data_IF_148941357315
#
_entry.id   IF_148941357315
#
_cell.length_a   1.000
_cell.length_b   1.000
_cell.length_c   1.000
_cell.angle_alpha   90.00
_cell.angle_beta   90.00
_cell.angle_gamma   90.00
#
_symmetry.space_group_name_H-M   'P 1'
#
loop_
_entity.id
_entity.type
_entity.pdbx_description
1 polymer ?
#
# COMPACT_ATOMS: atom_id res chain seq x y z
N UNK A 1 -26.12 32.19 16.71
CA UNK A 1 -26.52 31.47 15.72
C UNK A 1 -26.31 29.81 15.36
N UNK A 2 -25.07 29.59 15.30
CA UNK A 2 -24.74 27.89 15.57
C UNK A 2 -25.33 27.41 16.47
N UNK A 3 -25.03 28.14 17.74
CA UNK A 3 -25.89 26.78 18.96
C UNK A 3 -27.23 26.82 19.06
N UNK A 4 -28.07 27.58 18.57
CA UNK A 4 -29.70 27.39 18.30
C UNK A 4 -29.63 26.29 17.42
N UNK A 5 -29.38 25.97 15.90
CA UNK A 5 -29.58 24.60 15.40
C UNK A 5 -28.89 23.63 15.65
N UNK A 6 -27.29 23.50 16.11
CA UNK A 6 -27.00 22.30 17.65
C UNK A 6 -28.06 21.84 18.23
N UNK A 7 -28.69 22.64 19.22
CA UNK A 7 -29.80 22.49 19.80
C UNK A 7 -30.99 21.93 19.35
N UNK A 8 -31.30 22.21 18.44
CA UNK A 8 -32.68 21.51 16.97
C UNK A 8 -32.05 20.72 16.70
N UNK A 9 -30.64 20.43 16.23
CA UNK A 9 -30.52 19.24 15.66
C UNK A 9 -30.42 18.30 16.40
N UNK A 10 -30.06 18.13 18.09
CA UNK A 10 -29.57 17.23 19.22
C UNK A 10 -31.03 16.71 19.11
N UNK A 11 -32.08 17.95 19.89
CA UNK A 11 -33.41 17.05 20.01
C UNK A 11 -34.20 16.54 18.65
N UNK A 12 -33.98 16.22 17.43
CA UNK A 12 -34.73 15.63 16.54
C UNK A 12 -33.40 14.27 16.21
N UNK A 13 -32.70 14.56 16.79
CA UNK A 13 -31.65 13.12 17.03
C UNK A 13 -32.49 12.28 18.10
N UNK A 14 -32.30 12.77 18.90
CA UNK A 14 -33.16 12.41 20.43
C UNK A 14 -34.60 11.89 19.87
N UNK A 15 -35.18 12.68 18.73
CA UNK A 15 -36.79 12.49 18.77
C UNK A 15 -36.87 10.84 17.53
N UNK A 16 -36.05 10.87 16.70
CA UNK A 16 -35.73 9.60 16.20
C UNK A 16 -35.43 8.38 16.65
N UNK A 17 -34.46 8.48 17.88
CA UNK A 17 -33.78 7.52 18.66
C UNK A 17 -35.44 6.96 19.58
N UNK A 18 -36.00 7.46 19.82
CA UNK A 18 -37.23 7.14 20.63
C UNK A 18 -38.55 6.75 19.10
N UNK A 19 -38.69 7.75 18.44
CA UNK A 19 -39.63 7.43 17.84
C UNK A 19 -39.25 5.95 16.90
N UNK A 20 -38.20 5.96 15.97
CA UNK A 20 -37.67 4.58 14.81
C UNK A 20 -36.36 4.53 15.52
N UNK A 21 -36.47 3.97 16.97
CA UNK A 21 -35.26 3.01 17.59
C UNK A 21 -34.57 2.16 16.70
N UNK A 22 -35.40 1.42 16.04
CA UNK A 22 -35.00 0.26 15.16
C UNK A 22 -34.22 0.94 13.91
N UNK A 23 -34.55 1.92 13.02
CA UNK A 23 -33.76 2.63 11.68
C UNK A 23 -32.76 3.25 12.35
N UNK A 24 -32.97 3.89 13.77
CA UNK A 24 -31.61 5.06 14.27
C UNK A 24 -30.46 3.55 14.57
N UNK A 25 -30.86 2.43 15.45
CA UNK A 25 -30.21 1.54 15.48
C UNK A 25 -29.07 0.87 14.37
N UNK A 26 -29.74 0.78 13.52
CA UNK A 26 -29.82 0.16 12.01
C UNK A 26 -28.54 1.29 11.05
N UNK A 27 -28.82 2.61 11.36
CA UNK A 27 -28.00 3.76 10.85
C UNK A 27 -26.56 3.86 11.63
N UNK A 28 -26.98 3.94 13.20
CA UNK A 28 -25.33 3.46 13.59
C UNK A 28 -24.51 2.56 13.48
N UNK A 29 -25.09 1.27 13.31
CA UNK A 29 -24.59 0.34 13.14
C UNK A 29 -23.69 0.32 11.57
N UNK A 30 -24.70 0.24 10.95
CA UNK A 30 -24.11 0.39 9.27
C UNK A 30 -22.93 1.08 9.15
N UNK A 31 -22.76 2.49 9.87
CA UNK A 31 -22.16 3.69 9.66
C UNK A 31 -20.71 2.72 10.30
N UNK A 32 -20.80 2.24 11.82
CA UNK A 32 -20.09 1.72 12.57
C UNK A 32 -19.25 1.10 11.41
N UNK A 33 -19.60 -0.11 11.40
CA UNK A 33 -19.78 -1.64 10.34
C UNK A 33 -18.70 -0.94 9.15
N UNK A 34 -19.67 0.29 8.32
CA UNK A 34 -18.75 0.82 7.19
C UNK A 34 -17.30 1.39 7.59
N UNK A 35 -16.98 2.49 8.18
CA UNK A 35 -16.10 2.94 9.00
C UNK A 35 -15.10 1.88 9.46
N UNK A 36 -15.01 0.83 10.67
CA UNK A 36 -14.53 -0.42 10.85
C UNK A 36 -13.93 -0.95 9.57
N UNK A 37 -14.79 -1.58 8.80
CA UNK A 37 -14.61 -2.14 7.61
C UNK A 37 -13.29 -1.15 6.32
N UNK A 38 -13.65 0.22 6.42
CA UNK A 38 -12.63 1.29 5.96
C UNK A 38 -11.40 1.14 6.73
N UNK A 39 -11.06 1.14 7.75
CA UNK A 39 -9.94 1.12 8.86
C UNK A 39 -9.15 -0.15 8.44
N UNK A 40 -9.94 -1.06 8.71
CA UNK A 40 -9.67 -2.64 8.28
C UNK A 40 -8.83 -2.93 6.75
N UNK A 41 -9.65 -2.29 5.77
CA UNK A 41 -9.13 -2.85 4.65
C UNK A 41 -7.74 -1.56 3.73
N UNK A 42 -8.07 -0.51 4.35
CA UNK A 42 -6.79 0.61 4.28
C UNK A 42 -6.06 0.33 4.90
N UNK A 43 -6.01 -0.14 6.10
CA UNK A 43 -4.74 -0.77 6.76
C UNK A 43 -3.74 -1.61 6.22
N UNK A 44 -4.55 -2.48 5.47
CA UNK A 44 -4.16 -4.00 4.83
C UNK A 44 -3.53 -3.33 3.54
N UNK A 45 -4.04 -1.97 2.56
CA UNK A 45 -3.85 -1.86 1.48
C UNK A 45 -2.12 -0.97 1.66
N UNK A 46 -1.77 -0.27 3.31
CA UNK A 46 -1.02 0.64 3.68
C UNK A 46 -0.14 -0.72 4.63
N UNK A 47 -0.51 -1.56 4.73
CA UNK A 47 0.57 -2.96 5.00
C UNK A 47 1.08 -3.28 3.59
N UNK A 48 0.26 -3.87 2.76
CA UNK A 48 1.19 -4.65 1.79
C UNK A 48 1.94 -3.43 1.04
N UNK A 49 1.60 -2.55 0.73
CA UNK A 49 2.14 -0.85 0.05
C UNK A 49 3.65 -1.21 1.11
N UNK A 50 3.65 -1.03 2.30
CA UNK A 50 4.93 -1.26 3.11
C UNK A 50 5.86 -2.21 2.99
N UNK A 51 5.05 -3.45 3.44
CA UNK A 51 5.48 -4.87 2.57
C UNK A 51 6.39 -4.92 1.54
N UNK A 52 5.59 -4.61 0.50
CA UNK A 52 6.27 -4.47 -0.87
C UNK A 52 7.64 -3.79 -0.99
N UNK A 53 7.34 -2.14 -0.32
CA UNK A 53 8.10 -1.12 -0.15
C UNK A 53 9.86 -1.79 0.31
N UNK A 54 9.21 -2.09 1.79
CA UNK A 54 10.60 -3.26 2.36
C UNK A 54 11.10 -4.56 1.90
N UNK A 55 10.53 -5.50 1.79
CA UNK A 55 10.80 -6.56 1.07
C UNK A 55 10.85 -6.32 -0.94
N UNK A 56 11.24 -6.23 -1.45
CA UNK A 56 10.95 -6.25 -2.79
C UNK A 56 12.53 -5.62 -3.21
N UNK A 57 13.09 -5.72 -2.83
CA UNK A 57 14.60 -5.26 -4.07
C UNK A 57 14.64 -4.68 -5.18
N UNK A 58 13.81 -5.13 -6.24
CA UNK A 58 12.73 -4.31 -7.14
C UNK A 58 12.46 -3.07 -6.97
N UNK A 59 11.97 -2.40 -6.06
CA UNK A 59 11.87 -1.21 -5.83
C UNK A 59 12.93 -0.27 -5.33
N UNK A 60 14.08 -0.55 -5.14
CA UNK A 60 15.50 0.02 -4.62
C UNK A 60 16.76 -0.25 -5.90
N UNK A 61 16.48 -1.40 -6.91
CA UNK A 61 17.19 -2.16 -7.68
C UNK A 61 16.93 -1.09 -8.98
N UNK A 62 18.57 -1.17 -9.75
CA UNK A 62 18.31 -0.77 -11.26
C UNK A 62 19.16 -2.12 -11.91
N UNK A 63 18.32 -2.52 -12.75
CA UNK A 63 18.96 -3.25 -12.94
C UNK A 63 19.75 -3.11 -14.91
N UNK A 64 20.82 -3.62 -15.09
CA UNK A 64 21.27 -3.42 -16.63
C UNK A 64 21.55 -4.72 -17.14
N UNK A 65 20.82 -4.49 -17.99
CA UNK A 65 20.98 -5.73 -19.57
C UNK A 65 21.62 -5.60 -20.53
N UNK A 66 22.58 -5.99 -21.00
CA UNK A 66 23.57 -5.88 -22.40
C UNK A 66 24.60 -6.68 -21.91
N UNK A 67 24.81 -7.41 -23.66
CA UNK A 67 26.14 -8.19 -23.74
C UNK A 67 27.69 -7.49 -24.09
N UNK A 68 28.27 -7.14 -22.59
CA UNK A 68 29.58 -6.57 -22.14
C UNK A 68 30.19 -7.05 -21.60
N UNK A 69 31.73 -7.04 -21.67
CA UNK A 69 32.72 -6.98 -21.15
C UNK A 69 32.66 -6.57 -19.36
N UNK A 70 32.09 -6.79 -18.94
CA UNK A 70 32.18 -5.91 -17.37
C UNK A 70 33.50 -6.27 -16.70
N UNK A 71 34.17 -4.95 -16.35
CA UNK A 71 35.35 -4.83 -15.32
C UNK A 71 34.65 -4.66 -13.61
N UNK A 72 36.02 -4.98 -13.42
CA UNK A 72 35.96 -4.53 -11.60
C UNK A 72 36.03 -2.28 -11.50
N UNK A 73 36.44 -2.35 -12.64
CA UNK A 73 35.99 -0.72 -12.92
C UNK A 73 34.55 0.14 -12.99
N UNK A 74 34.39 -0.60 -14.02
CA UNK A 74 32.53 -0.70 -14.30
C UNK A 74 31.61 -0.84 -13.13
N UNK A 75 31.75 -1.47 -12.79
CA UNK A 75 31.31 -2.29 -11.27
C UNK A 75 31.38 -0.98 -9.78
N UNK A 76 32.50 -0.53 -9.99
CA UNK A 76 32.83 0.70 -9.09
C UNK A 76 32.38 1.44 -9.33
N UNK A 77 32.59 2.11 -10.83
CA UNK A 77 31.44 3.20 -11.76
C UNK A 77 30.11 3.40 -11.07
N UNK A 78 29.68 2.08 -11.54
CA UNK A 78 28.07 2.17 -11.20
C UNK A 78 27.80 2.18 -9.65
N UNK A 79 28.53 1.37 -9.02
CA UNK A 79 28.72 1.54 -7.21
C UNK A 79 28.41 3.32 -7.26
N UNK A 80 29.44 3.78 -7.58
CA UNK A 80 29.66 5.75 -7.30
C UNK A 80 28.75 6.15 -8.40
N UNK A 81 28.03 5.46 -8.63
CA UNK A 81 26.95 6.52 -9.67
C UNK A 81 25.68 6.81 -9.19
N UNK A 82 25.24 6.64 -7.59
CA UNK A 82 23.97 6.52 -6.72
C UNK A 82 24.92 6.76 -5.45
N UNK A 83 24.50 7.89 -4.69
CA UNK A 83 25.16 8.26 -3.68
C UNK A 83 24.50 7.52 -2.39
N UNK A 84 23.29 6.26 -2.23
CA UNK A 84 22.88 5.83 -1.74
C UNK A 84 22.78 4.29 -1.93
N UNK A 85 24.30 4.09 -3.08
CA UNK A 85 24.27 2.60 -3.14
C UNK A 85 24.76 1.58 -1.95
N UNK A 86 23.97 0.44 -1.56
CA UNK A 86 24.30 -0.48 -1.06
C UNK A 86 25.59 -1.44 -1.59
N UNK A 87 25.22 -1.98 -2.33
CA UNK A 87 25.87 -2.86 -3.13
C UNK A 87 25.50 -3.13 -4.98
N UNK A 88 26.47 -3.67 -5.64
CA UNK A 88 26.48 -4.39 -6.76
C UNK A 88 26.48 -5.75 -6.96
N UNK A 89 25.37 -6.16 -7.80
CA UNK A 89 25.52 -7.40 -8.03
C UNK A 89 25.53 -7.64 -9.51
N UNK A 90 26.49 -8.47 -9.65
CA UNK A 90 26.81 -9.47 -11.13
C UNK A 90 25.81 -10.90 -11.08
N UNK A 91 25.21 -11.04 -11.88
CA UNK A 91 24.30 -12.67 -12.05
C UNK A 91 24.57 -13.04 -13.39
N UNK A 92 24.59 -14.11 -13.14
CA UNK A 92 24.81 -15.30 -14.72
C UNK A 92 23.88 -16.85 -14.46
N UNK A 93 23.22 -17.30 -14.80
CA UNK A 93 22.23 -18.23 -15.22
C UNK A 93 22.97 -19.46 -15.64
N UNK A 94 23.59 -20.53 -14.83
CA UNK A 94 23.76 -21.75 -15.56
C UNK A 94 23.32 -22.84 -15.43
N UNK A 95 22.89 -23.02 -16.94
CA UNK A 95 22.09 -24.72 -17.29
C UNK A 95 23.09 -26.04 -16.46
N UNK A 96 22.40 -26.73 -15.65
CA UNK A 96 22.86 -27.86 -15.23
C UNK A 96 22.18 -28.76 -16.07
N UNK A 97 22.82 -30.04 -16.09
CA UNK A 97 22.22 -31.47 -16.69
C UNK A 97 21.06 -31.64 -15.85
N UNK A 98 19.83 -31.90 -16.95
CA UNK A 98 18.81 -32.24 -16.80
C UNK A 98 18.11 -33.46 -15.53
N UNK A 99 19.16 -34.43 -15.39
CA UNK A 99 19.77 -34.75 -14.62
C UNK A 99 19.99 -34.15 -12.77
N UNK A 100 20.18 -33.26 -12.90
CA UNK A 100 19.72 -32.15 -11.29
C UNK A 100 18.92 -32.05 -11.32
N UNK A 101 18.75 -32.01 -9.72
CA UNK A 101 17.53 -31.24 -8.68
C UNK A 101 17.08 -30.17 -8.92
N UNK A 102 18.19 -29.13 -9.63
CA UNK A 102 17.87 -28.02 -9.99
C UNK A 102 18.78 -27.65 -11.45
N UNK A 103 17.35 -27.81 -12.58
CA UNK A 103 17.80 -27.45 -14.11
C UNK A 103 18.92 -26.21 -13.97
N UNK A 104 18.54 -24.99 -13.37
CA UNK A 104 18.70 -24.01 -13.68
C UNK A 104 19.67 -23.54 -12.38
N UNK A 105 20.56 -22.73 -12.55
CA UNK A 105 21.45 -22.00 -11.15
C UNK A 105 21.77 -20.65 -11.50
N UNK A 106 21.35 -19.80 -10.57
CA UNK A 106 21.88 -18.85 -10.68
C UNK A 106 22.59 -18.48 -10.09
N UNK A 107 23.98 -18.13 -10.18
CA UNK A 107 25.47 -17.84 -9.99
C UNK A 107 25.52 -16.39 -9.78
N UNK A 108 25.41 -15.44 -8.60
CA UNK A 108 25.77 -14.35 -8.32
C UNK A 108 26.98 -13.76 -7.70
N UNK A 109 27.53 -13.11 -7.67
CA UNK A 109 28.80 -12.09 -6.88
C UNK A 109 28.48 -11.19 -6.72
N UNK A 110 28.45 -10.40 -5.63
CA UNK A 110 28.49 -9.28 -4.89
C UNK A 110 29.96 -8.62 -4.69
N UNK A 111 29.77 -6.98 -4.90
CA UNK A 111 31.24 -6.05 -5.25
C UNK A 111 31.77 -5.73 -3.63
N UNK A 112 30.21 -6.04 -2.68
CA UNK A 112 30.91 -5.39 -1.17
C UNK A 112 30.75 -6.49 -0.28
N UNK A 113 30.68 -7.96 -0.82
CA UNK A 113 30.46 -9.39 -0.10
C UNK A 113 29.47 -9.17 0.46
N UNK A 114 28.14 -9.03 -0.06
CA UNK A 114 27.26 -8.68 1.46
C UNK A 114 26.35 -9.18 0.93
N UNK A 115 25.74 -10.69 0.40
CA UNK A 115 24.39 -11.60 0.04
C UNK A 115 23.45 -11.02 1.10
N UNK A 116 23.44 -10.36 2.02
CA UNK A 116 22.46 -10.82 3.52
C UNK A 116 21.49 -9.79 3.26
N UNK A 117 21.72 -9.05 2.19
CA UNK A 117 20.88 -7.62 1.77
C UNK A 117 19.69 -8.75 1.14
N UNK A 118 20.38 -10.13 0.55
CA UNK A 118 18.73 -10.47 -0.07
C UNK A 118 18.20 -11.40 0.91
N UNK A 119 18.10 -11.31 1.91
CA UNK A 119 17.56 -12.06 2.81
C UNK A 119 17.54 -13.53 3.05
N UNK A 120 19.16 -13.73 2.59
CA UNK A 120 19.78 -15.25 2.55
C UNK A 120 19.76 -15.54 4.03
N UNK A 121 19.59 -16.57 4.76
CA UNK A 121 20.00 -17.22 5.54
C UNK A 121 21.22 -18.43 5.64
N UNK A 122 22.40 -18.42 6.60
CA UNK A 122 22.98 -19.11 7.03
C UNK A 122 24.56 -18.14 6.42
N UNK A 123 25.22 -18.73 5.89
CA UNK A 123 26.71 -18.27 5.25
C UNK A 123 26.52 -17.15 3.79
N UNK A 124 26.48 -15.74 4.25
CA UNK A 124 26.42 -14.81 3.05
C UNK A 124 27.27 -13.85 2.51
N UNK A 125 28.14 -13.89 3.12
CA UNK A 125 29.88 -13.40 2.77
C UNK A 125 31.22 -14.05 3.20
N UNK A 126 31.83 -13.93 2.22
CA UNK A 126 33.17 -14.46 2.33
C UNK A 126 34.17 -13.48 2.97
N UNK A 127 35.24 -14.58 3.24
CA UNK A 127 36.51 -14.20 4.56
C UNK A 127 37.51 -13.42 3.39
N UNK A 128 37.88 -12.52 4.18
CA UNK A 128 38.83 -11.99 3.14
C UNK A 128 39.83 -13.16 1.89
N UNK A 129 40.30 -13.85 2.80
CA UNK A 129 41.12 -15.32 2.34
C UNK A 129 40.42 -15.80 1.00
N UNK A 130 38.61 -16.09 1.31
CA UNK A 130 38.47 -16.57 0.37
C UNK A 130 38.10 -15.80 -0.93
N UNK A 131 37.90 -14.49 -0.63
CA UNK A 131 37.43 -13.78 -2.11
C UNK A 131 38.92 -13.75 -2.72
N UNK A 132 40.27 -14.20 -2.31
CA UNK A 132 41.06 -14.61 -3.30
C UNK A 132 41.32 -15.86 -4.07
N UNK A 133 40.20 -16.80 -3.79
CA UNK A 133 40.42 -18.24 -4.09
C UNK A 133 38.98 -18.25 -4.80
N UNK A 134 38.91 -19.45 -6.01
CA UNK A 134 37.73 -19.99 -6.52
C UNK A 134 36.99 -20.77 -5.34
N UNK A 135 35.90 -20.43 -4.97
CA UNK A 135 35.54 -21.43 -3.84
C UNK A 135 33.70 -20.31 -4.34
N UNK A 136 32.96 -21.32 -3.49
CA UNK A 136 31.53 -21.10 -3.64
C UNK A 136 30.88 -21.20 -2.05
N UNK A 137 29.43 -19.96 -2.22
CA UNK A 137 28.77 -20.28 -1.32
C UNK A 137 27.19 -21.01 -1.78
N UNK A 138 26.53 -22.05 -1.36
CA UNK A 138 26.00 -23.13 -2.34
C UNK A 138 25.07 -23.45 -0.79
N UNK A 139 23.57 -24.18 -1.81
CA UNK A 139 22.58 -24.37 -1.01
C UNK A 139 22.96 -25.95 -0.39
N UNK A 140 22.48 -25.84 0.59
CA UNK A 140 23.24 -27.09 1.56
C UNK A 140 22.63 -28.29 0.41
N UNK A 141 21.76 -28.44 -0.59
CA UNK A 141 21.66 -29.61 -1.32
C UNK A 141 22.86 -29.92 -2.15
N UNK A 142 23.77 -28.78 -2.41
CA UNK A 142 24.96 -29.17 -3.00
C UNK A 142 26.15 -29.62 -2.65
N UNK A 143 26.66 -30.82 -2.63
CA UNK A 143 28.00 -31.17 -2.08
C UNK A 143 29.29 -30.44 -2.07
N UNK A 144 29.97 -30.71 -1.31
CA UNK A 144 31.55 -30.27 -1.51
C UNK A 144 32.28 -29.53 -2.78
N UNK A 145 31.99 -29.67 -4.02
CA UNK A 145 31.94 -28.82 -4.58
C UNK A 145 31.08 -28.58 -6.14
N UNK A 146 31.49 -27.82 -6.92
CA UNK A 146 30.32 -27.20 -7.74
C UNK A 146 31.11 -27.10 -9.20
N UNK A 147 30.40 -28.01 -9.97
CA UNK A 147 31.20 -27.38 -11.23
C UNK A 147 30.63 -26.22 -12.28
N UNK A 148 30.79 -25.38 -12.17
CA UNK A 148 30.37 -24.36 -13.21
C UNK A 148 31.10 -23.49 -14.66
N UNK A 149 31.04 -24.07 -15.76
CA UNK A 149 30.77 -24.18 -16.89
C UNK A 149 32.32 -24.50 -17.02
N UNK A 150 32.83 -25.90 -16.51
CA UNK A 150 34.05 -26.50 -16.66
C UNK A 150 35.12 -25.97 -15.62
N UNK A 151 34.98 -25.22 -14.84
CA UNK A 151 35.85 -25.08 -13.50
C UNK A 151 35.17 -25.44 -12.23
N UNK A 152 36.03 -25.71 -11.05
CA UNK A 152 35.77 -26.90 -10.21
C UNK A 152 36.02 -25.76 -8.91
N UNK A 153 34.59 -25.45 -8.02
CA UNK A 153 34.44 -24.67 -6.88
C UNK A 153 34.17 -25.31 -6.04
N UNK A 154 35.17 -25.14 -4.97
CA UNK A 154 34.91 -25.78 -3.61
C UNK A 154 33.89 -24.73 -2.72
N UNK A 155 32.95 -25.51 -2.20
CA UNK A 155 32.16 -25.10 -1.42
C UNK A 155 32.65 -24.94 0.24
N UNK A 156 32.51 -23.52 0.38
CA UNK A 156 33.07 -23.03 1.48
C UNK A 156 32.21 -22.70 2.56
N UNK A 157 30.99 -22.76 2.17
CA UNK A 157 29.72 -22.57 3.22
C UNK A 157 28.05 -22.61 2.28
N UNK A 158 27.29 -22.56 3.57
CA UNK A 158 25.87 -22.98 2.84
C UNK A 158 25.35 -21.75 2.93
N UNK A 159 24.27 -21.48 2.38
CA UNK A 159 23.46 -20.59 2.25
C UNK A 159 21.74 -21.39 1.99
N UNK A 160 20.95 -20.38 2.39
CA UNK A 160 19.37 -21.32 2.38
C UNK A 160 18.71 -19.84 1.94
N UNK A 161 17.77 -19.97 0.80
CA UNK A 161 16.97 -19.59 -0.04
C UNK A 161 15.66 -20.39 -0.20
N UNK A 162 14.56 -19.52 -1.03
CA UNK A 162 13.56 -20.00 -0.81
C UNK A 162 13.26 -20.72 -2.12
N UNK A 163 14.36 -20.36 -3.15
CA UNK A 163 14.69 -20.88 -4.67
C UNK A 163 15.58 -21.51 -4.58
N UNK A 164 16.27 -22.08 -3.67
CA UNK A 164 17.38 -22.92 -3.44
C UNK A 164 18.10 -22.94 -4.65
N UNK A 165 18.20 -22.23 -5.82
CA UNK A 165 19.06 -22.28 -6.85
C UNK A 165 20.20 -21.38 -7.32
N UNK A 166 20.52 -20.20 -5.82
CA UNK A 166 21.21 -19.48 -6.01
C UNK A 166 22.77 -19.83 -5.37
N UNK A 167 23.79 -19.71 -6.39
CA UNK A 167 25.24 -19.87 -5.67
C UNK A 167 25.82 -18.46 -5.20
N UNK A 168 26.99 -18.14 -4.73
CA UNK A 168 27.63 -17.40 -4.71
C UNK A 168 28.80 -17.33 -4.88
N UNK A 169 29.52 -16.91 -5.61
CA UNK A 169 31.44 -16.97 -5.71
C UNK A 169 32.00 -15.54 -5.07
N UNK A 170 33.11 -15.38 -4.94
CA UNK A 170 33.94 -13.96 -5.45
C UNK A 170 33.60 -13.33 -7.03
N UNK A 171 33.37 -11.99 -6.60
CA UNK A 171 33.15 -11.00 -7.73
C UNK A 171 34.35 -11.23 -8.61
N UNK A 172 35.56 -11.23 -7.81
CA UNK A 172 36.80 -11.30 -8.99
C UNK A 172 36.73 -12.95 -9.31
N UNK A 173 36.53 -13.90 -8.81
CA UNK A 173 36.33 -15.41 -9.69
C UNK A 173 35.50 -15.01 -10.66
N UNK A 174 34.30 -14.43 -10.22
CA UNK A 174 33.26 -13.97 -11.49
C UNK A 174 34.00 -13.25 -12.81
N UNK A 175 34.84 -12.28 -12.57
CA UNK A 175 35.41 -11.35 -13.92
C UNK A 175 36.23 -12.10 -14.13
N UNK A 176 37.19 -13.04 -13.48
CA UNK A 176 38.47 -13.74 -14.19
C UNK A 176 37.66 -15.04 -15.10
N UNK A 177 36.93 -15.37 -14.57
CA UNK A 177 36.57 -16.92 -15.46
C UNK A 177 35.87 -16.25 -16.87
N UNK A 178 35.16 -14.76 -16.96
CA UNK A 178 34.84 -14.45 -18.37
C UNK A 178 33.39 -14.53 -18.21
N UNK A 179 32.52 -15.36 -16.73
CA UNK A 179 31.03 -15.55 -17.20
C UNK A 179 30.63 -14.55 -18.15
N UNK A 180 29.60 -14.65 -18.90
CA UNK A 180 28.66 -14.10 -19.62
C UNK A 180 27.77 -13.72 -18.46
N UNK A 181 27.21 -12.14 -18.64
CA UNK A 181 26.26 -11.56 -17.37
C UNK A 181 25.20 -11.06 -18.38
N UNK A 182 24.03 -11.90 -17.42
CA UNK A 182 22.49 -11.89 -17.62
C UNK A 182 22.48 -10.36 -17.25
N UNK A 183 22.86 -9.77 -16.33
CA UNK A 183 22.56 -8.88 -15.67
C UNK A 183 23.20 -8.10 -14.73
N UNK A 184 23.69 -7.16 -14.23
CA UNK A 184 24.14 -6.13 -13.44
C UNK A 184 23.01 -5.17 -12.16
N UNK A 185 23.17 -5.52 -11.12
CA UNK A 185 22.23 -4.91 -10.45
C UNK A 185 23.13 -3.70 -9.74
N UNK A 186 22.23 -2.49 -9.88
CA UNK A 186 23.02 -1.32 -8.89
C UNK A 186 21.49 -1.46 -7.50
N UNK A 187 21.88 -1.53 -6.49
CA UNK A 187 21.34 -1.72 -5.06
C UNK A 187 21.48 -0.52 -4.25
N UNK A 188 19.99 -0.23 -4.06
CA UNK A 188 20.13 1.03 -3.23
C UNK A 188 19.72 0.87 -1.73
N UNK A 189 20.48 1.48 -0.82
CA UNK A 189 19.72 1.48 0.59
C UNK A 189 18.17 1.88 0.80
N UNK A 190 17.87 2.96 0.19
CA UNK A 190 16.23 3.07 0.55
C UNK A 190 15.72 3.04 -1.27
N UNK A 191 14.58 3.14 -1.15
CA UNK A 191 13.66 3.71 -2.12
C UNK A 191 14.19 5.17 -2.58
N UNK A 192 14.78 4.77 -3.86
CA UNK A 192 14.79 6.49 -4.63
C UNK A 192 13.72 7.36 -4.36
N UNK A 193 13.52 8.64 -4.35
CA UNK A 193 12.64 9.35 -4.77
C UNK A 193 12.71 10.03 -6.77
N UNK A 194 11.21 10.28 -7.28
CA UNK A 194 11.21 10.26 -8.75
C UNK A 194 12.22 10.91 -9.07
N UNK A 195 13.32 11.69 -8.41
CA UNK A 195 14.18 12.85 -9.05
C UNK A 195 14.81 12.34 -8.85
N UNK A 196 15.64 11.61 -7.73
CA UNK A 196 16.86 11.19 -7.55
C UNK A 196 16.94 9.53 -8.67
N UNK A 197 15.41 9.02 -8.62
CA UNK A 197 15.56 8.41 -9.71
C UNK A 197 16.03 8.55 -10.78
N UNK A 198 15.42 9.43 -11.61
CA UNK A 198 15.39 9.94 -13.19
C UNK A 198 17.08 10.71 -13.17
N UNK A 199 17.59 11.01 -12.04
CA UNK A 199 19.41 12.09 -11.99
C UNK A 199 20.30 10.20 -12.17
N UNK A 200 19.94 9.22 -11.11
CA UNK A 200 20.45 8.00 -11.51
C UNK A 200 20.50 7.73 -12.84
N UNK A 201 19.24 7.02 -13.59
CA UNK A 201 19.26 6.79 -14.48
C UNK A 201 19.86 7.66 -15.68
N UNK A 202 19.85 9.13 -15.53
CA UNK A 202 20.51 9.65 -16.82
C UNK A 202 21.72 9.29 -16.15
N UNK A 203 22.69 9.72 -15.28
CA UNK A 203 24.36 8.95 -14.98
C UNK A 203 24.45 7.57 -15.67
N UNK A 204 23.49 6.48 -15.12
CA UNK A 204 23.76 5.30 -15.76
C UNK A 204 23.81 5.55 -17.39
N UNK A 205 22.82 5.96 -18.00
CA UNK A 205 22.40 6.27 -19.42
C UNK A 205 23.83 6.81 -19.84
N UNK A 206 24.66 7.48 -19.73
CA UNK A 206 25.62 8.52 -20.01
C UNK A 206 27.22 7.79 -19.81
N UNK A 207 26.89 6.55 -18.72
CA UNK A 207 27.89 5.92 -18.55
C UNK A 207 27.78 4.55 -19.19
N UNK A 208 26.89 4.28 -19.45
CA UNK A 208 27.03 2.35 -19.39
C UNK A 208 25.56 2.74 -21.01
N UNK A 209 25.86 3.51 -22.65
CA UNK A 209 24.62 3.76 -23.26
C UNK A 209 24.47 2.70 -24.03
N UNK A 210 25.33 1.58 -23.79
CA UNK A 210 24.81 0.27 -24.72
C UNK A 210 24.01 -0.48 -24.06
N UNK A 211 23.96 -0.18 -22.69
CA UNK A 211 22.96 -1.55 -21.90
C UNK A 211 21.45 -0.49 -21.70
N UNK A 212 21.18 -1.98 -21.57
CA UNK A 212 19.03 -1.41 -21.23
C UNK A 212 19.31 -1.64 -19.83
N UNK A 213 18.22 -0.24 -19.01
CA UNK A 213 18.46 -0.15 -18.26
C UNK A 213 16.92 -0.22 -17.14
N UNK A 214 16.65 -1.10 -16.74
CA UNK A 214 15.37 -1.10 -16.10
C UNK A 214 15.41 -0.63 -14.61
N UNK A 215 13.99 0.32 -14.21
CA UNK A 215 14.26 1.33 -12.86
C UNK A 215 13.62 0.48 -12.21
N UNK A 216 13.65 0.82 -10.78
CA UNK A 216 12.59 0.78 -9.51
C UNK A 216 11.13 0.78 -9.92
N UNK A 217 11.13 1.87 -10.75
CA UNK A 217 9.50 2.83 -11.06
C UNK A 217 8.95 1.69 -11.80
N UNK A 218 9.49 1.62 -12.63
CA UNK A 218 8.97 0.07 -13.77
C UNK A 218 8.44 -1.01 -12.66
N UNK A 219 9.49 -1.49 -12.31
CA UNK A 219 8.93 -2.83 -10.78
C UNK A 219 7.41 -2.52 -10.07
N UNK A 220 7.87 -0.89 -9.28
CA UNK A 220 6.60 -0.63 -9.13
C UNK A 220 5.39 -0.21 -9.63
N UNK A 221 5.58 0.26 -11.06
CA UNK A 221 4.04 0.28 -11.82
C UNK A 221 3.86 -1.13 -11.87
N UNK A 222 4.69 -1.74 -12.49
CA UNK A 222 3.73 -3.25 -12.94
C UNK A 222 3.14 -3.64 -11.60
N UNK A 223 3.97 -4.07 -10.31
CA UNK A 223 3.32 -4.31 -8.88
C UNK A 223 1.36 -3.40 -8.58
N UNK A 224 1.83 -2.49 -8.85
CA UNK A 224 0.44 -1.28 -9.12
C UNK A 224 -0.87 -1.75 -10.03
N UNK A 225 0.07 -1.97 -10.68
CA UNK A 225 -0.83 -2.85 -12.00
C UNK A 225 -1.68 -3.89 -11.93
N UNK A 226 -1.49 -4.75 -10.96
CA UNK A 226 -1.27 -6.41 -10.79
C UNK A 226 -2.30 -6.61 -10.11
N UNK A 227 -2.41 -5.41 -8.69
CA UNK A 227 -3.43 -5.73 -7.33
C UNK A 227 -4.40 -4.14 -8.02
N UNK A 228 -5.64 -4.10 -8.90
CA UNK A 228 -6.12 -2.83 -8.48
C UNK A 228 -7.62 -3.87 -8.05
N UNK A 229 -7.41 -4.83 -7.25
CA UNK A 229 -8.76 -5.38 -6.86
C UNK A 229 -9.33 -5.05 -5.31
N UNK A 230 -7.96 -4.52 -4.64
CA UNK A 230 -8.04 -4.66 -3.05
C UNK A 230 -8.56 -2.77 -3.01
N UNK A 231 -8.19 -2.29 -3.83
CA UNK A 231 -8.39 -0.77 -3.77
C UNK A 231 -10.02 -0.68 -4.37
N UNK A 232 -10.28 -1.00 -5.35
CA UNK A 232 -11.26 -1.31 -5.90
C UNK A 232 -12.67 -1.50 -4.84
N UNK A 233 -12.01 -2.93 -4.47
CA UNK A 233 -12.98 -3.19 -3.51
C UNK A 233 -13.29 -3.01 -2.05
N UNK A 234 -11.88 -2.12 -1.82
CA UNK A 234 -12.54 -1.37 -0.59
C UNK A 234 -13.37 -0.12 -0.65
N UNK A 235 -12.58 0.61 -1.80
CA UNK A 235 -13.86 1.90 -2.23
C UNK A 235 -14.95 1.77 -2.56
N UNK A 236 -15.27 0.16 -3.30
CA UNK A 236 -17.25 -0.15 -3.53
C UNK A 236 -17.71 -0.81 -2.35
N UNK A 237 -17.03 -1.11 -1.51
CA UNK A 237 -17.80 -1.35 0.13
C UNK A 237 -18.05 0.10 0.79
N UNK A 238 -17.16 0.91 0.51
CA UNK A 238 -17.11 2.48 1.17
C UNK A 238 -18.41 3.23 0.45
N UNK A 239 -18.18 3.03 -0.85
CA UNK A 239 -19.56 3.71 -1.63
C UNK A 239 -20.65 2.91 -1.50
N UNK A 240 -21.02 1.57 -1.39
CA UNK A 240 -22.22 1.27 -1.29
C UNK A 240 -22.47 1.51 0.54
N UNK A 241 -22.00 1.90 1.65
CA UNK A 241 -21.75 1.93 2.52
C UNK A 241 -22.80 3.69 2.89
N UNK A 242 -22.26 4.78 1.93
CA UNK A 242 -22.11 6.11 2.17
C UNK A 242 -23.78 6.45 1.02
N UNK A 243 -24.19 5.51 0.34
CA UNK A 243 -25.10 5.22 -0.48
C UNK A 243 -26.66 4.78 0.20
N UNK A 244 -25.81 3.85 1.32
CA UNK A 244 -27.27 2.95 2.74
C UNK A 244 -27.20 4.08 3.27
N UNK A 245 -26.18 4.50 3.84
CA UNK A 245 -26.07 5.86 4.71
C UNK A 245 -27.04 6.95 4.23
N UNK A 246 -27.17 7.66 3.08
CA UNK A 246 -27.72 8.32 2.42
C UNK A 246 -29.53 7.84 2.20
N UNK A 247 -30.22 7.01 1.73
CA UNK A 247 -31.04 6.06 1.83
C UNK A 247 -31.58 6.67 3.00
N UNK A 248 -31.26 6.06 3.96
CA UNK A 248 -31.76 6.12 5.58
C UNK A 248 -31.80 7.26 6.04
N UNK A 249 -30.92 8.44 5.65
CA UNK A 249 -30.93 9.68 6.11
C UNK A 249 -32.20 10.35 4.87
N UNK A 250 -32.35 10.04 4.29
CA UNK A 250 -33.44 10.62 3.31
C UNK A 250 -34.70 10.17 3.97
N UNK A 251 -34.92 8.97 4.10
CA UNK A 251 -35.96 8.56 4.85
C UNK A 251 -35.93 9.52 6.10
N UNK A 252 -35.47 9.77 6.68
CA UNK A 252 -35.46 10.38 7.95
C UNK A 252 -36.06 11.73 7.56
N UNK A 253 -35.34 12.53 6.56
CA UNK A 253 -35.58 13.97 6.15
C UNK A 253 -37.27 13.57 5.55
N UNK A 254 -37.69 13.23 4.95
CA UNK A 254 -39.19 12.70 4.51
C UNK A 254 -39.76 13.11 5.67
N UNK A 255 -39.74 11.73 6.53
CA UNK A 255 -40.62 11.33 7.81
C UNK A 255 -40.75 13.11 8.75
N UNK A 256 -39.49 13.83 8.97
CA UNK A 256 -39.39 15.47 9.48
C UNK A 256 -39.80 16.08 8.67
N UNK A 257 -40.58 15.61 7.10
CA UNK A 257 -40.85 17.11 6.12
C UNK A 257 -41.47 17.77 6.85
N UNK A 258 -42.73 17.20 7.54
CA UNK A 258 -44.03 18.10 8.62
C UNK A 258 -43.38 19.17 9.31
N UNK A 259 -42.11 18.93 10.63
CA UNK A 259 -41.63 20.31 11.46
C UNK A 259 -41.35 20.66 10.10
N UNK A 260 -40.41 20.59 9.04
CA UNK A 260 -39.79 21.58 8.12
C UNK A 260 -40.45 22.46 7.60
N UNK A 261 -42.02 22.05 6.90
CA UNK A 261 -43.09 22.68 6.49
C UNK A 261 -43.38 23.70 7.81
N UNK A 262 -43.44 23.34 9.24
CA UNK A 262 -43.92 24.17 9.98
C UNK A 262 -42.52 25.38 10.03
N UNK A 263 -42.04 24.71 10.47
CA UNK A 263 -40.73 25.81 10.58
C UNK A 263 -40.64 26.77 9.33
N UNK A 264 -41.00 26.14 8.13
CA UNK A 264 -40.99 27.53 7.15
C UNK A 264 -42.61 28.35 7.27
N UNK A 265 -43.09 27.78 7.59
CA UNK A 265 -44.60 28.55 8.08
C UNK A 265 -44.47 29.57 9.21
N UNK A 266 -44.03 28.97 10.23
CA UNK A 266 -43.08 30.11 11.33
C UNK A 266 -42.11 31.19 10.83
N UNK A 267 -41.86 31.54 9.55
CA UNK A 267 -40.92 31.99 8.75
C UNK A 267 -40.12 31.62 8.84
N UNK A 268 -38.92 30.50 9.55
CA UNK A 268 -37.58 29.95 9.43
C UNK A 268 -37.49 30.06 7.70
N UNK A 269 -36.02 30.65 7.44
CA UNK A 269 -35.45 30.61 6.26
C UNK A 269 -35.14 29.51 5.68
N UNK A 270 -35.48 29.37 4.56
CA UNK A 270 -34.76 27.87 3.74
C UNK A 270 -33.00 27.37 4.46
N UNK A 271 -32.65 28.04 4.03
CA UNK A 271 -31.19 28.09 4.65
C UNK A 271 -30.88 27.57 6.22
N UNK A 272 -31.81 28.09 6.92
CA UNK A 272 -31.62 27.72 8.47
C UNK A 272 -31.97 26.09 8.38
N UNK A 273 -33.12 25.62 7.96
CA UNK A 273 -33.66 24.05 7.78
C UNK A 273 -32.50 23.80 7.33
N UNK A 274 -31.96 23.72 6.29
CA UNK A 274 -30.50 23.35 5.51
C UNK A 274 -29.48 23.22 6.02
N UNK A 275 -29.33 24.04 7.09
CA UNK A 275 -28.45 24.31 7.95
C UNK A 275 -28.70 22.97 9.45
N UNK A 276 -29.84 23.12 10.09
CA UNK A 276 -30.26 22.28 10.74
C UNK A 276 -30.20 20.43 10.31
N UNK A 277 -30.40 20.31 9.09
CA UNK A 277 -29.82 18.89 8.65
C UNK A 277 -28.80 18.41 8.08
N UNK A 278 -28.02 19.39 7.78
CA UNK A 278 -26.51 19.51 7.53
C UNK A 278 -25.87 19.03 9.49
N UNK A 279 -26.67 19.82 10.48
CA UNK A 279 -25.66 19.64 11.49
C UNK A 279 -26.11 18.06 12.14
N UNK A 280 -27.38 17.85 11.46
CA UNK A 280 -28.16 16.62 12.31
C UNK A 280 -27.09 15.19 11.16
N UNK A 281 -27.28 15.68 9.79
CA UNK A 281 -26.21 14.56 9.82
C UNK A 281 -24.36 14.28 10.29
N UNK A 282 -24.11 15.91 10.13
CA UNK A 282 -22.69 15.76 11.06
C UNK A 282 -22.35 15.00 12.53
N UNK A 283 -23.63 15.51 12.94
CA UNK A 283 -23.63 14.92 14.53
C UNK A 283 -23.78 13.49 14.44
N UNK A 284 -24.77 13.03 13.40
CA UNK A 284 -24.85 11.26 13.63
C UNK A 284 -23.30 10.45 12.94
N UNK A 285 -23.28 11.05 11.80
CA UNK A 285 -21.93 10.21 10.55
C UNK A 285 -20.48 10.79 12.57
N UNK A 286 -20.51 11.98 12.37
CA UNK A 286 -19.77 12.38 13.47
C UNK A 286 -19.56 11.25 14.34
N UNK A 287 -20.43 10.97 15.24
CA UNK A 287 -20.32 10.20 16.77
C UNK A 287 -20.06 8.66 16.38
N UNK A 288 -20.87 8.03 15.01
CA UNK A 288 -20.74 7.20 14.74
C UNK A 288 -19.11 7.09 14.09
N UNK A 289 -18.50 7.72 13.73
CA UNK A 289 -17.52 8.22 12.93
C UNK A 289 -16.04 7.56 14.42
N UNK A 290 -16.50 8.53 15.06
CA UNK A 290 -16.11 8.48 16.36
C UNK A 290 -16.05 7.07 17.00
N UNK A 291 -17.21 6.35 17.12
CA UNK A 291 -17.55 5.33 18.39
C UNK A 291 -16.48 4.04 17.14
N UNK A 292 -16.58 4.76 15.57
CA UNK A 292 -15.66 3.16 15.12
C UNK A 292 -14.36 3.01 15.20
N UNK A 293 -13.81 4.62 15.32
CA UNK A 293 -12.25 4.63 15.82
C UNK A 293 -12.15 4.43 16.70
N UNK A 294 -12.56 4.64 18.34
CA UNK A 294 -12.38 3.95 19.44
C UNK A 294 -12.49 2.58 19.41
N UNK A 295 -13.46 2.42 18.70
CA UNK A 295 -13.39 0.48 18.68
C UNK A 295 -12.55 -0.27 18.05
N UNK A 296 -12.13 0.36 16.50
CA UNK A 296 -10.88 -0.08 16.06
C UNK A 296 -9.83 0.33 16.88
N UNK A 297 -9.71 1.04 17.52
CA UNK A 297 -8.33 0.94 18.59
C UNK A 297 -8.47 0.36 19.58
N UNK A 298 -9.48 -0.20 20.33
CA UNK A 298 -9.79 -0.78 21.34
C UNK A 298 -9.24 -1.98 20.80
N UNK A 299 -9.90 -2.55 19.69
CA UNK A 299 -9.71 -4.08 19.15
C UNK A 299 -8.64 -4.20 18.30
N UNK A 300 -7.81 -3.37 17.99
CA UNK A 300 -6.91 -3.85 17.23
C UNK A 300 -5.73 -4.78 17.13
N UNK A 301 -5.41 -4.38 18.74
CA UNK A 301 -4.41 -5.70 19.11
C UNK A 301 -5.29 -6.94 18.93
N UNK A 302 -5.91 -7.26 19.72
CA UNK A 302 -6.75 -8.59 20.07
C UNK A 302 -7.80 -9.41 19.18
N UNK A 303 -7.95 -8.69 17.95
CA UNK A 303 -8.72 -8.85 16.92
C UNK A 303 -8.37 -8.77 15.75
N UNK A 304 -8.40 -7.59 15.16
CA UNK A 304 -7.71 -7.38 13.79
C UNK A 304 -5.78 -7.17 13.45
N UNK A 305 -5.48 -7.27 14.42
CA UNK A 305 -4.02 -7.39 13.87
C UNK A 305 -4.01 -8.99 14.17
N UNK A 306 -4.82 -10.21 14.48
CA UNK A 306 -4.49 -11.34 14.09
C UNK A 306 -5.41 -11.87 13.60
N UNK A 307 -5.90 -11.12 12.79
CA UNK A 307 -6.74 -11.56 11.15
C UNK A 307 -5.47 -11.04 9.98
N UNK A 308 -4.83 -9.88 10.59
CA UNK A 308 -4.15 -9.25 9.43
C UNK A 308 -2.86 -10.14 8.86
N UNK A 309 -2.90 -10.14 7.59
CA UNK A 309 -1.71 -11.44 6.79
C UNK A 309 -0.45 -10.75 7.08
N UNK A 310 -0.45 -9.25 7.39
CA UNK A 310 0.67 -8.65 7.08
C UNK A 310 1.50 -8.56 8.32
N UNK A 311 0.83 -8.82 9.79
CA UNK A 311 1.00 -8.43 11.10
C UNK A 311 0.61 -6.88 11.32
N UNK A 312 1.42 -6.53 12.45
CA UNK A 312 1.27 -5.08 12.93
C UNK A 312 1.28 -4.15 11.99
N UNK A 313 -0.26 -3.01 11.83
CA UNK A 313 -0.20 -2.12 11.24
C UNK A 313 0.15 -0.82 11.69
N UNK A 314 0.74 -0.51 12.15
CA UNK A 314 0.92 1.13 12.66
C UNK A 314 0.12 2.00 12.38
N UNK A 315 -1.22 2.04 12.91
CA UNK A 315 -1.86 3.29 12.42
C UNK A 315 -1.39 4.79 13.72
N UNK A 316 -1.95 5.62 12.83
CA UNK A 316 -1.53 6.77 13.12
C UNK A 316 -2.65 7.84 13.87
N UNK A 317 -2.29 8.62 14.15
CA UNK A 317 -3.73 9.42 14.94
C UNK A 317 -4.19 10.55 12.76
N UNK A 318 -3.44 10.48 12.17
CA UNK A 318 -3.31 10.50 11.02
C UNK A 318 -4.95 10.18 10.04
N UNK A 319 -4.40 8.65 9.97
CA UNK A 319 -5.67 7.71 9.46
C UNK A 319 -6.88 7.73 10.36
N UNK A 320 -6.51 7.79 11.69
CA UNK A 320 -8.11 7.70 12.30
C UNK A 320 -9.04 8.82 11.80
N UNK A 321 -8.08 10.46 11.83
CA UNK A 321 -8.87 11.49 11.05
C UNK A 321 -9.14 11.43 9.54
N UNK A 322 -8.36 10.83 9.02
CA UNK A 322 -8.93 10.62 7.81
C UNK A 322 -10.19 9.97 7.18
N UNK A 323 -9.95 8.81 8.01
CA UNK A 323 -11.34 8.10 7.81
C UNK A 323 -12.86 8.80 8.63
N UNK A 324 -12.62 9.71 9.77
CA UNK A 324 -13.06 10.61 10.69
C UNK A 324 -13.81 11.14 9.55
N UNK A 325 -13.07 12.11 8.75
CA UNK A 325 -13.39 13.20 8.13
C UNK A 325 -13.73 12.56 6.42
N UNK A 326 -13.69 11.36 6.06
CA UNK A 326 -14.17 10.71 4.99
C UNK A 326 -15.96 10.63 5.73
N UNK A 327 -16.01 9.69 6.80
CA UNK A 327 -17.06 9.57 6.80
C UNK A 327 -18.00 10.63 7.56
N UNK A 328 -17.39 12.17 7.88
CA UNK A 328 -18.76 12.84 7.93
C UNK A 328 -18.95 13.80 6.37
N UNK A 329 -17.69 13.78 6.00
CA UNK A 329 -17.57 15.09 4.22
C UNK A 329 -18.56 14.32 3.17
N UNK A 330 -18.30 13.02 3.14
CA UNK A 330 -18.65 12.28 1.83
C UNK A 330 -20.69 12.13 2.19
N UNK A 331 -20.96 11.65 3.13
CA UNK A 331 -22.57 12.08 3.21
C UNK A 331 -22.80 13.53 3.10
N UNK A 332 -22.12 14.59 3.66
CA UNK A 332 -22.76 15.94 3.17
C UNK A 332 -22.13 16.14 1.91
N UNK A 333 -21.33 15.67 1.42
CA UNK A 333 -21.55 16.55 -0.28
C UNK A 333 -22.59 15.40 -0.89
N UNK A 334 -22.62 14.19 -0.89
CA UNK A 334 -23.50 13.92 -1.64
C UNK A 334 -25.22 14.30 -1.34
N UNK A 335 -25.53 14.96 -0.10
CA UNK A 335 -26.42 15.42 0.32
C UNK A 335 -26.87 16.52 -0.68
N UNK A 336 -25.64 17.48 -0.43
CA UNK A 336 -25.70 18.52 -1.35
C UNK A 336 -26.92 18.69 -2.33
N UNK A 337 -26.76 17.98 -3.48
CA UNK A 337 -27.82 18.04 -4.94
C UNK A 337 -29.46 17.82 -3.93
N UNK A 338 -29.57 17.15 -2.95
CA UNK A 338 -30.88 16.79 -2.05
C UNK A 338 -31.45 18.47 -1.56
N UNK A 339 -30.72 19.00 -0.89
CA UNK A 339 -30.28 20.19 -0.57
C UNK A 339 -30.84 21.38 -1.57
N UNK A 340 -30.50 21.11 -2.42
CA UNK A 340 -30.35 22.41 -3.70
C UNK A 340 -31.75 22.35 -3.96
N UNK A 341 -32.30 20.98 -4.27
CA UNK A 341 -33.43 20.73 -4.87
C UNK A 341 -34.22 21.51 -3.99
N UNK A 342 -33.92 20.89 -2.59
CA UNK A 342 -35.29 21.40 -1.49
C UNK A 342 -35.29 22.36 -1.13
N UNK A 343 -34.42 23.91 -1.41
CA UNK A 343 -34.18 24.67 -1.20
C UNK A 343 -35.04 25.68 -2.94
N UNK A 344 -35.24 24.79 -4.00
CA UNK A 344 -35.95 24.80 -5.10
C UNK A 344 -37.45 24.98 -4.68
N UNK A 345 -38.16 24.01 -4.08
CA UNK A 345 -39.08 23.67 -4.01
C UNK A 345 -40.21 25.23 -3.39
N UNK A 346 -41.23 25.56 -3.70
CA UNK A 346 -42.00 26.26 -3.04
C UNK A 346 -42.69 25.96 -1.79
N UNK A 347 -42.96 27.04 -0.76
CA UNK A 347 -43.75 26.49 0.12
C UNK A 347 -45.43 25.74 -0.07
N UNK A 348 -45.85 26.10 -1.33
CA UNK A 348 -47.12 25.66 -1.85
C UNK A 348 -46.94 24.16 -2.33
N UNK A 349 -46.08 23.73 -3.05
CA UNK A 349 -45.32 22.53 -3.52
C UNK A 349 -45.49 21.68 -2.13
N UNK A 350 -44.74 22.40 -1.18
CA UNK A 350 -44.33 21.33 -0.24
C UNK A 350 -45.88 21.36 0.34
N UNK A 351 -46.74 22.12 0.88
CA UNK A 351 -48.01 22.17 0.73
C UNK A 351 -48.57 20.29 0.60
N UNK A 352 -48.79 20.66 -0.64
CA UNK A 352 -48.97 19.75 -1.66
C UNK A 352 -49.10 17.97 -1.47
N UNK A 353 -47.72 18.24 -1.02
CA UNK A 353 -47.24 16.52 -0.85
C UNK A 353 -47.41 15.62 0.27
N UNK A 354 -48.29 16.75 1.12
CA UNK A 354 -48.84 16.55 2.61
C UNK A 354 -50.01 16.12 2.61
N UNK A 355 -50.97 16.40 1.20
CA UNK A 355 -52.16 15.93 1.46
C UNK A 355 -52.96 14.82 0.66
N UNK A 356 -51.78 14.32 -0.29
CA UNK A 356 -51.81 12.94 -1.17
C UNK A 356 -51.11 11.92 -0.08
#
# INVERSE_FOLDING_TARGET
MLRKYTVLALLRIQTYARKNTLIFCLFLLGTVLSSLSFLFFYGNSMADKRNMAQNSLSYRTFTLYGDRNWTMEDLQSLRDAASGSLDVRASHTVELSSESEYPELSVQAFLNNNAGVYFYQGQTSFTPEQLKQDCAIAPSSVGDSLNLEGTEFPVVGHTRHFDNNVVFIPIRSFLDHEFSLDSVELILDTIPTRKENNRILERLSALFPETSIADPYQSIQADQSRNPGGVAMTSGIYLISILSFLFLFQYLMQENSYENVVYSLVGARKSSVVCIACMELSLLSGSAALLACLLHAALYRPLFAQINIYGEVPYTLGDYLLCFLLTVLLPLAALAPFLTAYMRRSAAEMKRQFQR
#
